data_IF_935371891947
#
_entry.id   IF_935371891947
#
_cell.length_a   1.000
_cell.length_b   1.000
_cell.length_c   1.000
_cell.angle_alpha   90.00
_cell.angle_beta   90.00
_cell.angle_gamma   90.00
#
_symmetry.space_group_name_H-M   'P 1'
#
loop_
_entity.id
_entity.type
_entity.pdbx_description
1 polymer ?
#
# COMPACT_ATOMS: atom_id res chain seq x y z
N UNK A 1 4.41 10.21 8.75
CA UNK A 1 4.00 10.58 8.06
C UNK A 1 5.05 11.65 7.10
N UNK A 2 5.60 11.05 6.16
CA UNK A 2 6.93 12.03 5.28
C UNK A 2 6.86 11.49 3.60
N UNK A 3 7.82 12.06 2.90
CA UNK A 3 8.04 12.03 1.33
C UNK A 3 7.24 12.65 0.96
N UNK A 4 7.76 12.93 -0.48
CA UNK A 4 6.99 13.85 -1.44
C UNK A 4 5.61 13.57 -2.02
N UNK A 5 4.73 14.34 -2.13
CA UNK A 5 3.52 14.01 -2.60
C UNK A 5 3.60 13.76 -4.21
N UNK A 6 2.70 12.63 -4.87
CA UNK A 6 2.81 12.05 -5.40
C UNK A 6 3.78 11.37 -6.20
N UNK A 7 5.03 11.23 -5.46
CA UNK A 7 5.89 10.32 -5.66
C UNK A 7 5.88 9.16 -5.72
N UNK A 8 6.18 7.94 -6.54
CA UNK A 8 5.59 6.59 -6.68
C UNK A 8 6.64 5.52 -5.72
N UNK A 9 7.87 6.52 -5.64
CA UNK A 9 8.87 5.76 -4.77
C UNK A 9 9.44 6.40 -3.56
N UNK A 10 9.53 6.08 -2.46
CA UNK A 10 10.17 6.27 -1.47
C UNK A 10 11.83 7.08 -1.39
N UNK A 11 12.15 8.46 -0.88
CA UNK A 11 13.05 9.11 -0.95
C UNK A 11 14.09 8.49 -0.41
N UNK A 12 14.96 8.81 0.21
CA UNK A 12 16.43 8.50 0.62
C UNK A 12 16.10 8.60 2.32
N UNK A 13 15.12 10.00 2.53
CA UNK A 13 14.91 10.27 3.70
C UNK A 13 14.10 9.45 4.37
N UNK A 14 13.04 8.68 3.78
CA UNK A 14 12.01 7.67 4.14
C UNK A 14 12.64 6.70 4.54
N UNK A 15 13.53 5.87 3.87
CA UNK A 15 14.23 4.57 3.80
C UNK A 15 14.89 5.10 5.38
N UNK A 16 16.09 6.16 5.20
CA UNK A 16 16.71 6.60 6.49
C UNK A 16 16.35 6.34 7.51
N UNK A 17 14.83 6.97 7.81
CA UNK A 17 13.59 6.66 9.33
C UNK A 17 13.77 5.57 8.83
N UNK A 18 12.97 4.79 8.15
CA UNK A 18 12.50 3.42 8.42
C UNK A 18 12.90 2.65 8.97
N UNK A 19 14.98 2.90 8.42
CA UNK A 19 15.98 1.72 9.38
C UNK A 19 16.15 2.25 10.11
N UNK A 20 16.21 3.39 10.71
CA UNK A 20 16.39 3.70 12.14
C UNK A 20 15.38 3.41 12.48
N UNK A 21 13.97 3.51 12.63
CA UNK A 21 12.78 2.95 13.54
C UNK A 21 13.22 1.46 13.50
N UNK A 22 12.94 0.61 12.64
CA UNK A 22 13.36 -0.84 12.21
C UNK A 22 14.48 -1.29 13.35
N UNK A 23 15.55 0.15 13.33
CA UNK A 23 16.66 -0.37 14.31
C UNK A 23 16.10 -0.31 15.66
N UNK A 24 15.76 0.23 15.78
CA UNK A 24 15.24 0.95 17.58
C UNK A 24 14.00 0.10 18.18
N UNK A 25 13.51 -1.04 17.46
CA UNK A 25 12.65 -2.56 17.68
C UNK A 25 11.40 -2.12 17.01
N UNK A 26 11.12 -1.11 16.18
CA UNK A 26 9.96 -1.16 15.60
C UNK A 26 9.85 -2.10 14.68
N UNK A 27 8.60 -2.79 15.07
CA UNK A 27 8.57 -4.40 13.95
C UNK A 27 7.88 -4.08 12.60
N UNK A 28 6.79 -2.84 12.99
CA UNK A 28 6.22 -2.61 11.74
C UNK A 28 6.47 -0.81 11.81
N UNK A 29 6.37 -0.73 10.40
CA UNK A 29 6.50 0.82 9.68
C UNK A 29 5.79 1.18 8.77
N UNK A 30 4.49 2.11 9.25
CA UNK A 30 3.26 2.60 8.00
C UNK A 30 3.70 3.91 7.83
N UNK A 31 3.92 4.28 6.94
CA UNK A 31 4.10 5.80 6.36
C UNK A 31 2.47 5.95 5.59
N UNK A 32 2.76 7.42 5.19
CA UNK A 32 1.68 7.92 4.36
C UNK A 32 1.81 9.41 4.31
N UNK A 33 1.39 10.75 3.39
CA UNK A 33 1.01 11.67 2.99
C UNK A 33 1.76 11.87 1.27
N UNK A 34 2.81 10.74 0.78
CA UNK A 34 2.95 11.17 -0.92
C UNK A 34 1.19 10.60 -1.30
N UNK A 35 0.42 10.14 -0.65
CA UNK A 35 -1.18 10.46 -1.80
C UNK A 35 -0.94 9.90 -2.85
N UNK A 36 -0.43 8.77 -3.04
CA UNK A 36 -0.13 7.66 -4.23
C UNK A 36 0.71 6.54 -3.26
N UNK A 37 0.56 5.41 -3.81
CA UNK A 37 1.10 4.35 -3.41
C UNK A 37 2.27 4.17 -3.73
N UNK A 38 3.62 3.58 -2.68
CA UNK A 38 4.97 2.95 -2.69
C UNK A 38 4.91 2.05 -2.36
N UNK A 39 6.16 1.57 -2.89
CA UNK A 39 6.62 -0.33 -2.61
C UNK A 39 6.57 -0.53 -1.21
N UNK A 40 6.30 -1.56 -0.68
CA UNK A 40 7.03 -2.16 0.65
C UNK A 40 7.53 -3.12 0.80
N UNK A 41 8.29 -2.87 2.27
CA UNK A 41 9.43 -3.99 2.12
C UNK A 41 9.10 -5.09 3.16
N UNK A 42 9.62 -6.22 3.26
CA UNK A 42 8.34 -7.10 4.47
C UNK A 42 9.59 -8.33 4.50
N UNK A 43 9.88 -9.08 5.43
CA UNK A 43 10.51 -10.22 6.24
C UNK A 43 9.97 -11.10 7.17
N UNK A 44 10.52 -12.24 7.72
CA UNK A 44 10.01 -12.62 8.70
C UNK A 44 10.18 -11.78 10.54
N UNK A 45 11.21 -10.86 10.01
CA UNK A 45 10.79 -9.73 10.96
C UNK A 45 10.21 -8.75 11.37
N UNK A 46 9.76 -8.39 9.78
CA UNK A 46 8.28 -7.59 9.65
C UNK A 46 8.43 -6.57 8.97
N UNK A 47 7.99 -5.58 8.94
CA UNK A 47 7.66 -4.79 7.72
C UNK A 47 7.65 -3.24 7.52
N UNK A 48 8.09 -3.14 6.49
CA UNK A 48 8.04 -0.87 5.95
C UNK A 48 7.11 -1.05 4.90
N UNK A 49 6.06 -0.08 4.60
CA UNK A 49 4.96 0.15 4.14
C UNK A 49 5.42 1.63 3.84
N UNK A 50 6.19 2.57 2.84
CA UNK A 50 6.32 3.89 3.18
C UNK A 50 5.32 4.40 2.44
N UNK A 51 4.27 3.78 2.06
CA UNK A 51 2.71 4.87 1.69
C UNK A 51 1.79 3.79 1.38
N UNK A 52 0.58 3.83 2.13
CA UNK A 52 -0.77 2.98 1.93
C UNK A 52 -1.58 4.01 0.11
N UNK A 53 -0.80 5.28 -0.17
CA UNK A 53 -1.58 5.83 -1.17
C UNK A 53 -2.38 6.51 -0.74
N UNK A 54 -3.70 6.43 -1.41
CA UNK A 54 -4.66 8.31 -1.34
C UNK A 54 -6.14 7.43 -0.66
N UNK A 55 -6.55 6.27 -0.66
CA UNK A 55 -7.75 5.72 -0.50
C UNK A 55 -9.20 6.68 -0.53
N UNK A 56 -9.49 7.46 0.74
CA UNK A 56 -11.01 8.21 0.65
C UNK A 56 -10.21 9.58 0.63
N UNK A 57 -9.42 10.33 0.44
CA UNK A 57 -8.80 11.42 0.53
C UNK A 57 -9.55 12.71 -0.62
N UNK A 58 -10.33 11.90 -1.59
CA UNK A 58 -10.63 12.00 -2.41
C UNK A 58 -9.90 13.52 -4.03
N UNK A 59 -8.77 12.85 -3.45
CA UNK A 59 -8.29 13.83 -4.64
C UNK A 59 -7.60 12.82 -6.08
N UNK A 60 -8.64 13.40 -6.96
CA UNK A 60 -8.66 12.24 -8.19
C UNK A 60 -7.56 12.90 -9.40
N UNK A 61 -6.16 12.70 -8.92
CA UNK A 61 -5.38 12.90 -9.59
C UNK A 61 -4.58 11.10 -10.37
N UNK A 62 -4.07 11.26 -11.39
CA UNK A 62 -3.44 9.74 -11.81
C UNK A 62 -2.31 9.60 -10.66
N UNK A 63 -2.67 7.76 -10.09
CA UNK A 63 -2.06 7.42 -9.28
C UNK A 63 -3.01 7.55 -7.46
N UNK A 64 -3.72 8.77 -8.06
CA UNK A 64 -4.07 8.85 -6.33
C UNK A 64 -5.70 8.06 -6.24
N UNK A 65 -6.49 7.30 -7.12
CA UNK A 65 -7.43 6.74 -7.80
C UNK A 65 -7.92 5.50 -6.28
N UNK A 66 -6.65 5.26 -5.77
CA UNK A 66 -6.67 4.67 -4.49
C UNK A 66 -5.43 3.93 -3.40
N UNK A 67 -5.58 3.03 -2.97
CA UNK A 67 -4.74 2.58 -1.77
C UNK A 67 -4.50 1.44 -1.67
N UNK A 68 -3.62 0.90 -0.61
CA UNK A 68 -3.30 -1.02 -0.40
C UNK A 68 -3.65 -0.95 1.40
N UNK A 69 -4.69 -1.66 1.30
CA UNK A 69 -5.09 -2.18 2.72
C UNK A 69 -4.16 -3.20 2.90
N UNK A 70 -3.42 -3.33 3.95
CA UNK A 70 -1.92 -4.13 4.74
C UNK A 70 -2.34 -4.70 5.26
N UNK A 71 -2.41 -6.13 5.28
CA UNK A 71 -2.29 -7.45 6.00
C UNK A 71 -1.44 -7.89 6.55
N UNK A 72 -1.06 -8.10 8.07
CA UNK A 72 -0.15 -8.48 8.81
C UNK A 72 0.25 -9.83 9.53
N UNK A 73 0.02 -10.70 9.56
CA UNK A 73 -0.20 -11.90 10.25
C UNK A 73 1.06 -11.73 11.39
N UNK A 74 0.56 -12.18 12.62
CA UNK A 74 1.46 -11.95 13.49
C UNK A 74 1.58 -13.59 14.13
N UNK A 75 2.67 -13.94 13.87
CA UNK A 75 2.80 -15.44 14.48
C UNK A 75 3.82 -15.78 15.67
N UNK A 76 3.32 -16.31 17.02
CA UNK A 76 4.39 -16.80 17.88
C UNK A 76 4.51 -18.10 17.80
N UNK A 77 6.26 -18.34 17.38
CA UNK A 77 6.27 -19.46 17.37
C UNK A 77 6.38 -20.20 18.23
N UNK A 78 6.69 -21.27 19.33
CA UNK A 78 7.01 -21.85 20.64
C UNK A 78 8.22 -22.12 20.78
N UNK A 79 8.95 -22.24 19.73
CA UNK A 79 10.27 -22.80 19.80
C UNK A 79 11.41 -21.52 19.78
N UNK A 80 10.99 -20.45 18.80
CA UNK A 80 11.49 -18.81 18.73
C UNK A 80 10.88 -17.80 19.90
N UNK A 81 12.18 -17.14 20.66
CA UNK A 81 11.51 -16.33 21.47
C UNK A 81 10.90 -15.08 20.74
N UNK A 82 10.95 -14.87 19.51
CA UNK A 82 11.18 -13.92 18.64
C UNK A 82 9.39 -13.78 17.98
N UNK A 83 8.65 -12.99 17.33
CA UNK A 83 7.61 -13.19 17.10
C UNK A 83 7.55 -13.14 15.20
N UNK A 84 7.11 -13.67 14.29
CA UNK A 84 7.30 -13.78 12.97
C UNK A 84 6.08 -13.03 12.21
N UNK A 85 6.59 -12.43 11.28
CA UNK A 85 5.39 -11.34 11.01
C UNK A 85 5.47 -12.38 9.16
N UNK A 86 4.40 -11.88 8.66
CA UNK A 86 3.90 -12.26 7.67
C UNK A 86 2.92 -10.98 6.66
N UNK A 87 3.48 -10.15 6.35
CA UNK A 87 3.03 -9.46 5.50
C UNK A 87 2.51 -9.04 4.08
N UNK A 88 1.57 -8.77 3.83
CA UNK A 88 0.75 -8.63 2.16
C UNK A 88 -0.17 -7.23 1.94
N UNK A 89 0.28 -7.16 0.96
CA UNK A 89 -0.71 -5.84 0.66
C UNK A 89 -2.13 -5.89 -0.80
N UNK A 90 -3.19 -5.76 -0.22
CA UNK A 90 -4.14 -6.05 -1.42
C UNK A 90 -4.67 -4.25 -1.74
N UNK A 91 -4.84 -3.90 -3.15
CA UNK A 91 -4.94 -2.84 -3.83
C UNK A 91 -6.07 -2.78 -3.82
N UNK A 92 -6.50 -1.45 -3.46
CA UNK A 92 -8.16 -1.11 -2.90
C UNK A 92 -8.51 -0.02 -3.94
N UNK A 93 -9.36 -0.01 -4.80
CA UNK A 93 -9.75 1.36 -5.46
C UNK A 93 -10.95 1.90 -5.16
N UNK A 94 -11.31 3.10 -5.30
CA UNK A 94 -12.09 4.04 -4.90
C UNK A 94 -13.31 4.71 -5.88
N UNK A 95 -14.42 3.96 -5.91
CA UNK A 95 -15.42 4.26 -7.23
C UNK A 95 -15.87 5.56 -5.61
N UNK A 96 -15.72 6.60 -7.19
CA UNK A 96 -16.95 7.97 -7.23
C UNK A 96 -17.70 7.86 -7.92
N UNK A 97 -18.67 8.76 -7.90
CA UNK A 97 -18.85 9.87 -6.71
C UNK A 97 -19.56 8.82 -5.05
N UNK A 98 -19.79 7.48 -5.37
CA UNK A 98 -20.48 6.91 -4.03
C UNK A 98 -19.26 6.77 -3.35
N UNK A 99 -17.45 7.12 -3.34
CA UNK A 99 -16.81 6.80 -2.08
C UNK A 99 -16.71 4.98 -2.02
N UNK A 100 -16.76 4.29 -2.99
CA UNK A 100 -17.28 2.87 -2.84
C UNK A 100 -14.95 2.34 -2.59
N UNK A 101 -15.48 1.98 -1.57
CA UNK A 101 -13.49 0.91 -1.40
C UNK A 101 -13.98 -0.41 -2.30
N UNK A 102 -13.23 -0.77 -3.41
CA UNK A 102 -13.47 -1.84 -3.96
C UNK A 102 -12.10 -2.45 -3.93
N UNK A 103 -11.77 -4.02 -3.77
CA UNK A 103 -11.07 -4.65 -3.77
C UNK A 103 -10.69 -5.39 -5.00
N UNK A 104 -9.73 -6.24 -5.89
CA UNK A 104 -10.01 -6.58 -7.32
C UNK A 104 -11.33 -7.51 -7.44
N UNK A 105 -11.57 -8.50 -6.23
CA UNK A 105 -12.33 -9.50 -6.48
C UNK A 105 -13.70 -9.23 -6.43
N UNK A 106 -13.84 -7.48 -5.88
CA UNK A 106 -15.29 -7.40 -6.43
C UNK A 106 -15.25 -6.12 -7.53
N UNK A 107 -14.29 -4.78 -7.65
CA UNK A 107 -13.92 -4.48 -8.90
C UNK A 107 -13.89 -4.70 -10.22
N UNK A 108 -13.71 -6.36 -10.15
CA UNK A 108 -13.07 -6.81 -11.52
C UNK A 108 -14.76 -7.25 -12.36
N UNK A 109 -15.55 -7.78 -11.00
CA UNK A 109 -17.03 -8.03 -11.47
C UNK A 109 -17.96 -6.67 -11.20
N UNK A 110 -18.09 -6.10 -10.75
CA UNK A 110 -18.36 -4.66 -10.42
C UNK A 110 -19.57 -4.23 -11.93
N UNK A 111 -20.44 -4.03 -12.21
CA UNK A 111 -20.78 -3.34 -13.47
C UNK A 111 -20.57 -1.56 -13.02
N UNK A 112 -19.90 -1.33 -14.34
CA UNK A 112 -19.76 0.09 -13.68
C UNK A 112 -19.48 1.09 -15.42
N UNK A 113 -19.63 2.44 -15.27
CA UNK A 113 -19.31 3.18 -16.75
C UNK A 113 -17.93 2.62 -17.28
N UNK A 114 -17.97 2.81 -18.10
CA UNK A 114 -16.80 2.19 -19.31
C UNK A 114 -15.70 3.49 -18.24
N UNK A 115 -15.43 4.44 -18.04
CA UNK A 115 -14.67 5.14 -18.20
C UNK A 115 -14.12 4.90 -16.88
N UNK A 116 -15.18 4.71 -15.88
CA UNK A 116 -14.24 3.98 -14.35
C UNK A 116 -13.63 2.85 -14.51
N UNK A 117 -14.00 1.45 -15.11
CA UNK A 117 -13.56 0.72 -15.79
C UNK A 117 -12.44 1.13 -16.19
N UNK A 118 -11.89 2.11 -16.95
CA UNK A 118 -10.77 1.61 -18.00
C UNK A 118 -9.78 2.65 -16.81
N UNK A 119 -10.17 2.98 -15.61
CA UNK A 119 -9.44 3.79 -14.72
C UNK A 119 -9.07 2.99 -13.68
N UNK A 120 -9.66 2.07 -13.51
CA UNK A 120 -9.70 0.78 -12.06
C UNK A 120 -8.63 0.00 -12.96
N UNK A 121 -8.99 -0.79 -14.09
CA UNK A 121 -7.72 -1.28 -15.43
C UNK A 121 -6.58 -0.73 -14.69
N UNK A 122 -5.95 0.53 -15.29
CA UNK A 122 -5.04 1.01 -14.75
C UNK A 122 -4.45 0.93 -13.90
N UNK A 123 -4.99 1.66 -12.88
CA UNK A 123 -4.69 1.35 -11.55
C UNK A 123 -4.24 0.13 -10.62
N UNK A 124 -4.97 -0.90 -11.20
CA UNK A 124 -4.35 -2.24 -10.69
C UNK A 124 -3.26 -2.68 -11.72
N UNK A 125 -2.89 -2.18 -13.32
CA UNK A 125 -2.04 -2.51 -13.79
C UNK A 125 -0.78 -1.70 -12.97
N UNK A 126 -0.54 -0.36 -12.81
CA UNK A 126 0.23 0.41 -12.22
C UNK A 126 1.00 -0.46 -10.86
N UNK A 127 -0.39 -0.71 -10.35
CA UNK A 127 0.02 -0.83 -8.80
C UNK A 127 0.68 -2.28 -8.60
N UNK A 128 -0.25 -3.21 -9.54
CA UNK A 128 0.82 -4.46 -9.78
C UNK A 128 2.17 -4.68 -9.75
N UNK A 129 2.53 -3.59 -10.81
CA UNK A 129 3.80 -3.23 -11.60
C UNK A 129 4.71 -2.31 -10.86
N UNK A 130 4.13 -1.98 -9.56
CA UNK A 130 5.12 -1.15 -8.78
C UNK A 130 5.42 -2.49 -7.70
N UNK A 131 4.46 -3.11 -7.34
CA UNK A 131 4.31 -3.92 -6.07
C UNK A 131 4.96 -5.51 -6.27
N UNK A 132 5.18 -6.39 -7.48
CA UNK A 132 5.14 -7.45 -7.97
C UNK A 132 5.89 -7.53 -8.40
N UNK A 133 7.11 -6.47 -8.91
CA UNK A 133 8.21 -6.49 -9.85
C UNK A 133 9.43 -7.41 -9.50
N UNK A 134 9.46 -8.71 -9.92
CA UNK A 134 10.42 -9.47 -9.63
C UNK A 134 11.64 -9.28 -10.59
#
# INVERSE_FOLDING_TARGET
HWGNEYERHENAEQRRLACMLRRKGADIVIGSHPHVIQPFEADSTGAVFYSLGNLVSNQQRRYCDGGLIASIDVVRCDTLPQLQYIASATPVWVLCPDYRILPPEVADTLDMPAASRLRYQQFIEDTRSLIYKN
#
